data_IF_487183040526
#
_entry.id   IF_487183040526
#
_cell.length_a   1.000
_cell.length_b   1.000
_cell.length_c   1.000
_cell.angle_alpha   90.00
_cell.angle_beta   90.00
_cell.angle_gamma   90.00
#
_symmetry.space_group_name_H-M   'P 1'
#
loop_
_entity.id
_entity.type
_entity.pdbx_description
1 polymer ?
#
# COMPACT_ATOMS: atom_id res chain seq x y z
N UNK A 1 -34.94 -4.00 -24.55
CA UNK A 1 -33.94 -4.35 -25.21
C UNK A 1 -32.28 -3.58 -25.03
N UNK A 2 -33.03 -1.48 -24.26
CA UNK A 2 -32.11 -0.75 -24.48
C UNK A 2 -30.80 -1.13 -23.19
N UNK A 3 -31.39 -1.99 -22.29
CA UNK A 3 -30.51 -2.02 -21.11
C UNK A 3 -29.84 -3.13 -21.55
N UNK A 4 -29.61 -4.12 -22.15
CA UNK A 4 -29.34 -4.97 -22.58
C UNK A 4 -27.49 -4.71 -23.41
N UNK A 5 -28.24 -3.46 -24.25
CA UNK A 5 -27.34 -2.61 -25.01
C UNK A 5 -26.04 -2.23 -24.11
N UNK A 6 -26.64 -1.16 -22.94
CA UNK A 6 -26.12 -0.19 -22.42
C UNK A 6 -24.98 -1.35 -21.38
N UNK A 7 -25.40 -2.19 -20.90
CA UNK A 7 -24.52 -3.39 -20.51
C UNK A 7 -23.53 -4.02 -21.17
N UNK A 8 -23.58 -4.44 -22.47
CA UNK A 8 -22.61 -4.91 -23.61
C UNK A 8 -21.42 -3.80 -23.66
N UNK A 9 -22.37 -2.23 -23.56
CA UNK A 9 -20.91 -1.44 -24.02
C UNK A 9 -20.32 -1.22 -22.68
N UNK A 10 -20.67 -0.98 -21.28
CA UNK A 10 -20.24 -1.46 -20.31
C UNK A 10 -19.08 -1.98 -20.13
N UNK A 11 -19.73 -3.36 -20.56
CA UNK A 11 -18.47 -4.72 -20.37
C UNK A 11 -17.58 -4.54 -21.35
N UNK A 12 -17.73 -4.08 -22.81
CA UNK A 12 -16.67 -3.68 -23.68
C UNK A 12 -15.57 -2.47 -22.82
N UNK A 13 -16.35 -1.61 -21.87
CA UNK A 13 -15.53 -0.46 -21.84
C UNK A 13 -14.33 -1.15 -20.53
N UNK A 14 -14.85 -1.99 -19.90
CA UNK A 14 -14.29 -2.38 -18.50
C UNK A 14 -13.05 -3.70 -19.44
N UNK A 15 -13.39 -4.54 -19.90
CA UNK A 15 -12.61 -5.03 -21.11
C UNK A 15 -11.54 -4.44 -21.36
N UNK A 16 -11.85 -3.03 -22.55
CA UNK A 16 -10.78 -2.30 -22.77
C UNK A 16 -9.85 -1.66 -21.59
N UNK A 17 -10.31 -1.38 -20.28
CA UNK A 17 -9.34 -0.83 -19.43
C UNK A 17 -8.93 -1.70 -18.19
N UNK A 18 -9.23 -3.37 -18.54
CA UNK A 18 -8.54 -3.90 -17.86
C UNK A 18 -7.00 -4.41 -18.80
N UNK A 19 -6.63 -4.51 -19.98
CA UNK A 19 -5.43 -4.93 -20.77
C UNK A 19 -4.44 -3.52 -20.77
N UNK A 20 -4.64 -2.39 -20.30
CA UNK A 20 -3.32 -1.35 -19.55
C UNK A 20 -2.67 -1.88 -18.34
N UNK A 21 -3.32 -2.54 -17.49
CA UNK A 21 -2.73 -2.84 -16.36
C UNK A 21 -1.34 -3.96 -16.17
N UNK A 22 -0.46 -3.83 -16.94
CA UNK A 22 0.80 -4.32 -16.75
C UNK A 22 2.57 -3.36 -17.31
N UNK A 23 2.23 -2.93 -18.02
CA UNK A 23 3.11 -2.67 -18.77
C UNK A 23 3.99 -1.53 -17.81
N UNK A 24 5.13 -2.31 -16.71
CA UNK A 24 5.92 -1.84 -16.45
C UNK A 24 7.51 -1.74 -17.30
N UNK A 25 7.77 -0.63 -17.90
CA UNK A 25 8.69 -0.68 -19.00
C UNK A 25 10.20 -0.62 -18.35
N UNK A 26 10.99 -1.22 -18.95
CA UNK A 26 12.34 -1.88 -18.27
C UNK A 26 12.97 -0.07 -17.77
N UNK A 27 13.37 -0.56 -16.47
CA UNK A 27 13.97 0.95 -16.11
C UNK A 27 15.17 0.94 -16.70
N UNK A 28 15.43 2.00 -17.40
CA UNK A 28 16.71 2.49 -17.83
C UNK A 28 17.85 2.92 -16.92
N UNK A 29 18.70 2.34 -16.30
CA UNK A 29 19.58 2.65 -15.92
C UNK A 29 20.38 3.65 -16.01
N UNK A 30 19.89 5.03 -15.99
CA UNK A 30 20.46 5.82 -15.93
C UNK A 30 21.54 6.53 -14.96
N UNK A 31 22.93 6.31 -15.04
CA UNK A 31 23.90 6.32 -14.10
C UNK A 31 23.80 8.22 -13.74
N UNK A 32 23.41 8.55 -13.88
CA UNK A 32 23.28 10.23 -13.95
C UNK A 32 22.90 10.96 -12.52
N UNK A 33 23.59 11.70 -11.63
CA UNK A 33 22.96 12.01 -10.30
C UNK A 33 21.05 11.62 -10.51
N UNK A 34 20.97 11.58 -8.81
CA UNK A 34 19.52 11.34 -8.41
C UNK A 34 18.74 12.57 -8.41
N UNK A 35 18.25 12.84 -9.95
CA UNK A 35 17.00 13.81 -9.79
C UNK A 35 15.55 13.66 -9.00
N UNK A 36 15.21 14.30 -8.23
CA UNK A 36 14.32 13.59 -7.56
C UNK A 36 13.00 14.00 -8.19
N UNK A 37 12.94 14.84 -9.53
CA UNK A 37 11.68 14.56 -10.63
C UNK A 37 12.08 13.92 -11.42
N UNK A 38 13.13 12.84 -11.67
CA UNK A 38 13.03 11.57 -12.43
C UNK A 38 12.36 10.46 -12.22
N UNK A 39 11.77 9.58 -13.26
CA UNK A 39 10.89 8.14 -12.75
C UNK A 39 9.72 8.50 -12.02
N UNK A 40 9.20 9.40 -11.92
CA UNK A 40 7.69 9.65 -11.53
C UNK A 40 6.77 8.97 -12.69
N UNK A 41 5.95 7.99 -11.49
CA UNK A 41 4.80 7.12 -12.00
C UNK A 41 3.93 7.89 -11.72
N UNK A 42 2.89 8.10 -12.76
CA UNK A 42 1.25 8.64 -12.49
C UNK A 42 -0.17 7.55 -12.99
N UNK A 43 -0.78 7.82 -12.17
CA UNK A 43 -1.81 6.45 -11.95
C UNK A 43 -3.21 7.16 -11.92
N UNK A 44 -4.22 6.72 -12.74
CA UNK A 44 -5.18 7.30 -12.67
C UNK A 44 -6.31 6.23 -12.85
N UNK A 45 -6.98 5.95 -11.38
CA UNK A 45 -7.92 4.66 -11.89
C UNK A 45 -9.70 5.13 -10.97
N UNK A 46 -10.54 4.63 -11.57
CA UNK A 46 -12.20 4.99 -11.63
C UNK A 46 -12.20 3.43 -11.40
N UNK A 47 -13.58 3.23 -10.34
CA UNK A 47 -13.98 2.21 -9.89
C UNK A 47 -15.26 2.97 -9.75
N UNK A 48 -16.26 2.13 -10.36
CA UNK A 48 -18.03 2.06 -9.92
C UNK A 48 -18.57 0.23 -9.28
N UNK A 49 -19.24 0.83 -8.61
CA UNK A 49 -19.79 -0.62 -8.17
C UNK A 49 -21.67 -0.63 -7.99
N UNK A 50 -22.49 -1.60 -8.55
CA UNK A 50 -23.65 -1.29 -8.27
C UNK A 50 -24.03 -3.04 -7.94
N UNK A 51 -25.14 -2.59 -6.73
CA UNK A 51 -25.77 -3.74 -6.23
C UNK A 51 -27.12 -3.54 -5.87
N UNK A 52 -28.22 -4.43 -5.98
CA UNK A 52 -29.45 -3.77 -5.04
C UNK A 52 -29.19 -3.94 -3.61
N UNK A 53 -28.67 -4.20 -3.13
CA UNK A 53 -28.22 -4.21 -1.80
C UNK A 53 -27.12 -3.76 -1.40
N UNK A 54 -26.59 -3.54 0.09
CA UNK A 54 -25.11 -3.51 0.41
C UNK A 54 -24.03 -4.33 -0.31
N UNK A 55 -23.36 -3.40 -1.10
CA UNK A 55 -21.96 -3.92 -1.55
C UNK A 55 -21.82 -4.85 -0.46
N UNK A 56 -21.04 -6.23 -1.28
CA UNK A 56 -20.90 -7.58 -0.36
C UNK A 56 -19.14 -7.18 0.37
N UNK A 57 -19.27 -7.76 1.54
CA UNK A 57 -18.01 -7.46 1.61
C UNK A 57 -16.57 -8.13 1.38
N UNK A 58 -17.01 -8.82 0.70
CA UNK A 58 -15.54 -9.35 -0.16
C UNK A 58 -15.14 -8.54 -1.13
N UNK A 59 -15.49 -7.82 -2.13
CA UNK A 59 -15.75 -6.63 -2.53
C UNK A 59 -15.22 -5.30 -1.64
N UNK A 60 -14.87 -5.47 -1.02
CA UNK A 60 -14.58 -4.40 -0.41
C UNK A 60 -13.11 -4.54 0.48
N UNK A 61 -12.68 -6.18 0.42
CA UNK A 61 -11.89 -6.53 1.26
C UNK A 61 -10.40 -6.11 0.83
N UNK A 62 -9.22 -5.85 1.05
CA UNK A 62 -7.52 -5.36 0.69
C UNK A 62 -7.23 -4.60 -0.35
N UNK A 63 -8.35 -3.25 0.11
CA UNK A 63 -7.84 -2.17 -0.70
C UNK A 63 -7.68 -0.75 0.52
N UNK A 64 -7.35 -1.33 1.06
CA UNK A 64 -6.20 0.00 2.10
C UNK A 64 -7.42 1.11 2.53
N UNK A 65 -8.64 0.49 2.83
CA UNK A 65 -9.84 1.41 3.47
C UNK A 65 -10.46 1.84 2.37
N UNK A 66 -9.90 2.02 0.98
CA UNK A 66 -10.73 2.38 0.33
C UNK A 66 -12.24 2.16 -0.48
N UNK A 67 -13.16 1.68 0.34
CA UNK A 67 -13.91 0.96 0.15
C UNK A 67 -15.75 1.51 0.86
N UNK A 68 -16.59 1.04 -0.05
CA UNK A 68 -18.23 1.69 1.03
C UNK A 68 -19.26 0.03 0.73
N UNK A 69 -20.22 0.20 2.02
CA UNK A 69 -20.84 -0.85 1.77
C UNK A 69 -22.04 -0.24 1.04
N UNK A 70 -22.19 0.94 0.87
CA UNK A 70 -23.15 1.25 -0.30
C UNK A 70 -23.35 0.36 -1.07
N UNK A 71 -24.73 0.66 -1.44
CA UNK A 71 -25.71 -0.58 -3.07
C UNK A 71 -24.72 0.31 -4.31
N UNK A 72 -24.76 1.62 -4.39
CA UNK A 72 -24.16 2.30 -5.75
C UNK A 72 -22.87 3.56 -4.59
N UNK A 73 -21.62 2.72 -5.33
CA UNK A 73 -20.53 3.23 -4.80
C UNK A 73 -19.61 3.60 -5.62
N UNK A 74 -18.33 4.49 -5.85
CA UNK A 74 -17.41 4.28 -6.37
C UNK A 74 -16.45 5.77 -6.19
N UNK A 75 -15.31 5.79 -7.26
CA UNK A 75 -14.11 6.62 -6.97
C UNK A 75 -13.33 7.08 -8.01
N UNK A 76 -13.08 8.13 -8.26
CA UNK A 76 -11.74 8.97 -8.77
C UNK A 76 -10.60 8.52 -8.12
N UNK A 77 -9.45 8.24 -8.37
CA UNK A 77 -8.61 8.45 -7.70
C UNK A 77 -7.35 8.37 -8.59
N UNK A 78 -6.86 9.52 -8.35
CA UNK A 78 -5.22 10.04 -8.79
C UNK A 78 -3.89 9.84 -8.11
N UNK A 79 -2.76 9.06 -8.57
CA UNK A 79 -1.56 9.14 -7.89
C UNK A 79 0.02 9.80 -8.76
N UNK A 80 0.73 10.32 -7.50
CA UNK A 80 1.51 10.37 -8.51
C UNK A 80 2.64 10.14 -7.10
N UNK A 81 3.81 9.16 -7.45
CA UNK A 81 4.57 8.18 -6.98
C UNK A 81 6.09 8.40 -7.49
N UNK A 82 6.60 8.38 -6.73
CA UNK A 82 8.39 8.12 -7.08
C UNK A 82 9.07 7.40 -6.48
N UNK A 83 8.84 6.29 -6.48
CA UNK A 83 9.52 5.12 -5.85
C UNK A 83 11.07 5.19 -5.19
N UNK A 84 11.50 4.58 -4.16
CA UNK A 84 13.12 4.54 -3.74
C UNK A 84 13.47 3.51 -4.84
N UNK A 85 12.95 2.65 -5.68
CA UNK A 85 13.39 1.37 -6.69
C UNK A 85 14.26 2.56 -7.71
N UNK A 86 14.11 3.39 -7.94
CA UNK A 86 14.12 4.38 -8.57
C UNK A 86 16.33 4.74 -8.40
N UNK A 87 16.53 4.50 -6.84
CA UNK A 87 17.66 4.78 -6.49
C UNK A 87 18.34 3.52 -6.19
N UNK A 88 18.01 2.31 -6.35
CA UNK A 88 18.52 1.33 -6.01
C UNK A 88 19.64 0.66 -5.56
N UNK A 89 20.59 1.56 -6.87
CA UNK A 89 22.19 1.19 -6.99
C UNK A 89 22.85 1.98 -5.94
N UNK A 90 22.09 3.09 -5.47
CA UNK A 90 22.82 4.10 -4.79
C UNK A 90 22.82 3.94 -2.99
N UNK A 91 23.87 4.70 -2.53
CA UNK A 91 23.76 3.95 -0.78
C UNK A 91 22.55 5.00 -0.71
N UNK A 92 21.71 6.44 -1.12
CA UNK A 92 20.98 7.69 -1.30
C UNK A 92 19.81 7.35 -2.31
N UNK A 93 18.59 7.36 -1.33
CA UNK A 93 17.70 7.18 -2.13
C UNK A 93 16.10 8.18 -1.66
N UNK A 94 15.71 8.90 -2.58
CA UNK A 94 14.50 9.71 -2.19
C UNK A 94 13.26 9.05 -2.73
N UNK A 95 12.22 9.09 -2.05
CA UNK A 95 10.64 8.33 -2.70
C UNK A 95 9.90 9.66 -2.10
N UNK A 96 8.66 9.76 -2.79
CA UNK A 96 7.25 10.35 -2.52
C UNK A 96 6.44 9.79 -3.28
N UNK A 97 5.51 9.94 -2.27
CA UNK A 97 3.82 9.59 -3.60
C UNK A 97 2.60 10.76 -2.60
N UNK A 98 2.00 11.08 -3.11
CA UNK A 98 0.78 11.22 -3.13
C UNK A 98 -0.51 11.08 -3.75
N UNK A 99 -1.56 10.56 -3.20
CA UNK A 99 -2.64 9.44 -4.10
C UNK A 99 -3.58 9.69 -3.37
N UNK A 100 -5.01 10.59 -4.15
CA UNK A 100 -6.07 11.46 -3.47
C UNK A 100 -7.59 10.52 -3.80
N UNK A 101 -8.57 10.16 -3.91
CA UNK A 101 -9.47 10.08 -4.05
C UNK A 101 -10.54 10.75 -4.14
N UNK A 102 -11.93 11.14 -4.98
CA UNK A 102 -12.76 11.52 -4.40
C UNK A 102 -13.94 10.23 -4.84
N UNK A 103 -14.40 10.00 -3.96
CA UNK A 103 -15.83 9.09 -3.53
C UNK A 103 -16.79 9.33 -3.80
N UNK A 104 -17.94 8.33 -4.52
CA UNK A 104 -19.20 8.93 -4.69
C UNK A 104 -20.13 7.37 -3.42
N UNK A 105 -20.65 7.71 -2.58
CA UNK A 105 -21.30 7.43 -1.10
C UNK A 105 -20.49 6.50 -0.53
N UNK A 106 -19.52 7.37 0.10
CA UNK A 106 -18.11 6.87 0.87
C UNK A 106 -19.01 7.96 2.18
N UNK A 107 -17.96 7.41 3.35
CA UNK A 107 -18.10 8.19 4.46
C UNK A 107 -17.24 9.97 4.25
N UNK A 108 -16.65 9.91 3.95
CA UNK A 108 -15.94 11.18 3.06
C UNK A 108 -15.66 11.65 2.02
N UNK A 109 -15.89 13.12 1.80
CA UNK A 109 -15.91 13.35 0.42
C UNK A 109 -15.27 13.99 -0.49
N UNK A 110 -13.93 13.52 0.14
CA UNK A 110 -12.72 13.31 -0.10
C UNK A 110 -11.45 12.50 0.52
N UNK A 111 -10.55 11.76 -0.10
CA UNK A 111 -9.65 10.75 0.82
C UNK A 111 -8.04 10.80 0.28
N UNK A 112 -7.16 11.67 1.20
CA UNK A 112 -5.93 11.08 0.68
C UNK A 112 -5.78 9.92 1.37
N UNK A 113 -5.21 9.32 0.02
CA UNK A 113 -4.84 7.42 0.55
C UNK A 113 -4.19 7.50 0.66
N UNK A 114 -2.54 8.02 0.33
CA UNK A 114 -1.52 8.39 0.59
C UNK A 114 -1.03 9.52 0.59
N UNK A 115 0.23 10.22 1.43
CA UNK A 115 0.77 11.49 1.42
C UNK A 115 2.15 10.90 2.32
N UNK A 116 3.24 11.16 1.38
CA UNK A 116 4.43 10.69 2.14
C UNK A 116 5.47 10.73 1.56
N UNK A 117 6.50 11.06 2.50
CA UNK A 117 7.98 11.39 1.66
C UNK A 117 8.95 9.80 2.62
N UNK A 118 10.23 9.09 1.69
CA UNK A 118 10.70 8.85 2.46
C UNK A 118 12.40 8.67 2.14
N UNK A 119 13.15 8.49 2.69
CA UNK A 119 14.58 8.37 2.39
C UNK A 119 15.35 7.33 2.84
N UNK A 120 15.84 6.70 2.10
CA UNK A 120 17.16 5.62 2.13
C UNK A 120 18.61 6.12 2.44
N UNK A 121 18.83 5.73 3.84
CA UNK A 121 20.65 5.29 3.53
C UNK A 121 21.12 3.83 3.56
N UNK A 122 22.00 3.26 2.48
CA UNK A 122 22.43 2.08 2.87
C UNK A 122 20.62 1.32 2.91
N UNK A 123 21.11 0.40 3.39
CA UNK A 123 20.01 -1.00 4.16
C UNK A 123 18.65 -0.05 4.70
N UNK A 124 18.78 1.10 5.82
CA UNK A 124 17.69 1.77 6.22
C UNK A 124 16.67 2.76 5.96
N UNK A 125 15.40 2.84 5.80
CA UNK A 125 14.60 3.72 5.36
C UNK A 125 13.75 4.90 6.57
N UNK A 126 13.36 5.57 6.08
CA UNK A 126 13.12 6.83 7.20
C UNK A 126 11.71 7.14 6.53
N UNK A 127 10.56 6.64 6.38
CA UNK A 127 9.17 7.48 5.93
C UNK A 127 8.67 7.91 7.09
N UNK A 128 7.90 9.37 6.31
CA UNK A 128 7.15 10.49 7.34
C UNK A 128 5.60 10.14 6.01
N UNK A 129 4.55 10.13 6.61
CA UNK A 129 3.15 9.99 6.31
C UNK A 129 2.71 8.81 6.18
N UNK A 130 1.78 8.91 5.43
CA UNK A 130 0.47 7.62 5.18
C UNK A 130 1.13 7.32 3.83
N UNK A 131 1.65 5.94 3.94
CA UNK A 131 2.04 5.10 2.78
C UNK A 131 1.33 3.71 2.73
N UNK A 132 0.74 3.18 1.60
CA UNK A 132 0.60 1.99 1.75
C UNK A 132 1.57 0.81 2.30
N UNK A 133 1.72 -0.66 3.30
CA UNK A 133 2.47 -0.94 3.30
C UNK A 133 2.53 -2.73 2.60
N UNK A 134 3.01 -3.06 2.45
CA UNK A 134 2.76 -4.70 1.92
C UNK A 134 2.46 -5.56 2.97
N UNK A 135 1.55 -6.04 2.80
CA UNK A 135 1.47 -7.64 3.54
C UNK A 135 2.89 -8.12 3.96
N UNK A 136 3.09 -8.52 5.06
CA UNK A 136 4.45 -9.48 5.43
C UNK A 136 3.95 -10.77 5.82
N UNK A 137 4.96 -11.60 5.60
CA UNK A 137 4.60 -12.60 6.46
C UNK A 137 3.99 -13.83 5.66
N UNK A 138 4.23 -13.47 4.31
CA UNK A 138 2.57 -14.54 3.19
C UNK A 138 3.55 -14.55 2.13
N UNK A 139 3.03 -15.33 1.09
CA UNK A 139 3.41 -15.82 -0.15
C UNK A 139 2.34 -14.80 -1.10
N UNK A 140 2.80 -13.83 -1.68
CA UNK A 140 1.88 -13.19 -2.66
C UNK A 140 1.44 -13.84 -3.96
N UNK A 141 1.97 -14.92 -3.98
CA UNK A 141 0.65 -16.00 -5.01
C UNK A 141 -0.18 -16.62 -4.77
N UNK A 142 0.37 -17.23 -3.12
CA UNK A 142 -0.68 -18.64 -2.69
C UNK A 142 -1.24 -17.63 -1.73
N UNK A 143 -1.29 -16.79 -1.01
CA UNK A 143 -2.25 -16.47 -0.08
C UNK A 143 -2.85 -15.07 0.04
N UNK A 144 -4.66 -15.26 0.39
CA UNK A 144 -5.27 -14.31 0.36
C UNK A 144 -5.03 -12.98 1.00
N UNK A 145 -3.96 -13.52 2.19
CA UNK A 145 -4.44 -12.27 3.38
C UNK A 145 -2.63 -12.64 4.57
N UNK A 146 -2.65 -11.96 4.73
CA UNK A 146 -1.72 -11.73 6.31
C UNK A 146 -2.60 -11.88 7.28
N UNK A 147 -1.86 -13.32 8.31
CA UNK A 147 -2.68 -13.40 9.84
C UNK A 147 -2.65 -12.18 10.21
N UNK A 148 -1.56 -11.59 10.78
CA UNK A 148 -1.75 -10.32 11.15
C UNK A 148 -1.58 -8.80 11.00
N UNK A 149 -1.16 -8.66 9.81
CA UNK A 149 -1.35 -7.52 9.53
C UNK A 149 -1.94 -7.18 8.22
N UNK A 150 -3.37 -7.41 7.96
CA UNK A 150 -4.30 -6.88 6.49
C UNK A 150 -4.12 -5.52 6.15
N UNK A 151 -4.43 -5.51 5.26
CA UNK A 151 -4.90 -4.15 4.32
C UNK A 151 -6.13 -3.62 3.96
N UNK A 152 -6.49 -3.92 4.49
CA UNK A 152 -8.26 -3.49 4.93
C UNK A 152 -8.41 -2.18 5.57
N UNK A 153 -7.29 -1.29 6.03
CA UNK A 153 -7.64 -0.15 7.14
C UNK A 153 -6.51 0.69 5.82
N UNK A 154 -7.27 2.27 6.10
CA UNK A 154 -6.34 3.23 5.52
C UNK A 154 -5.01 3.52 6.16
N UNK A 155 -4.25 3.55 5.21
CA UNK A 155 -2.43 4.13 5.94
C UNK A 155 -2.47 4.71 6.80
N UNK A 156 -2.33 4.91 7.95
CA UNK A 156 -1.68 5.35 8.90
C UNK A 156 -0.58 6.65 8.43
N UNK A 157 -0.88 7.96 9.07
CA UNK A 157 0.70 8.65 9.63
C UNK A 157 1.02 8.48 10.28
N UNK A 158 2.27 8.04 10.22
CA UNK A 158 3.28 7.47 10.96
C UNK A 158 4.79 8.36 10.44
N UNK A 159 5.73 8.46 11.28
CA UNK A 159 7.19 8.32 11.09
C UNK A 159 7.79 6.88 11.39
N UNK A 160 8.25 6.05 10.33
CA UNK A 160 8.33 5.54 10.32
C UNK A 160 10.30 4.52 9.93
N UNK A 161 11.18 3.70 10.88
CA UNK A 161 12.11 3.55 10.34
C UNK A 161 12.64 2.05 10.12
N UNK A 162 13.16 1.71 9.09
CA UNK A 162 13.00 0.51 8.99
C UNK A 162 14.12 -0.07 8.40
N UNK A 163 14.43 -1.68 7.87
CA UNK A 163 14.79 -2.02 7.03
C UNK A 163 14.12 -2.90 6.31
N UNK A 164 13.92 -2.46 5.30
CA UNK A 164 12.83 -3.29 4.67
C UNK A 164 13.22 -4.69 3.64
N UNK A 165 14.25 -4.87 3.78
CA UNK A 165 14.60 -6.01 2.88
C UNK A 165 16.06 -6.77 3.90
N UNK A 166 16.10 -7.23 3.94
CA UNK A 166 16.85 -8.49 4.85
C UNK A 166 18.65 -8.14 4.74
N UNK A 167 19.39 -7.30 5.47
CA UNK A 167 20.28 -7.08 5.76
C UNK A 167 21.16 -8.02 6.20
N UNK A 168 21.79 -8.49 5.70
CA UNK A 168 23.18 -9.39 5.77
C UNK A 168 24.28 -8.97 6.74
N UNK A 169 24.25 -8.90 8.02
CA UNK A 169 25.25 -8.54 9.14
C UNK A 169 26.62 -8.93 8.74
N UNK A 170 27.30 -8.40 8.56
CA UNK A 170 29.01 -8.39 8.28
C UNK A 170 29.82 -8.88 9.35
N UNK A 171 29.13 -9.08 10.21
CA UNK A 171 29.83 -10.35 11.91
C UNK A 171 29.43 -11.43 11.51
N UNK A 172 28.51 -11.91 10.52
CA UNK A 172 27.83 -13.42 10.52
C UNK A 172 28.36 -14.45 9.24
N UNK A 173 29.71 -13.37 8.69
CA UNK A 173 29.78 -14.48 7.46
C UNK A 173 28.74 -14.63 6.52
N UNK A 174 28.08 -13.75 6.30
CA UNK A 174 26.49 -14.43 5.53
C UNK A 174 25.42 -15.29 6.25
N UNK A 175 25.33 -15.50 7.47
CA UNK A 175 24.81 -16.81 8.10
C UNK A 175 23.82 -15.78 8.30
N UNK A 176 23.71 -14.43 9.22
CA UNK A 176 22.79 -14.07 9.75
C UNK A 176 21.93 -12.56 9.41
N UNK A 177 20.73 -12.70 9.17
CA UNK A 177 20.03 -11.55 8.52
C UNK A 177 19.14 -10.48 8.97
N UNK A 178 19.39 -9.80 9.04
CA UNK A 178 17.98 -8.47 10.33
C UNK A 178 17.15 -8.16 9.20
N UNK A 179 15.76 -7.64 9.07
CA UNK A 179 14.52 -7.02 8.65
C UNK A 179 13.83 -6.47 10.07
N UNK A 180 12.78 -5.36 9.84
CA UNK A 180 12.44 -5.45 10.69
C UNK A 180 11.60 -3.50 10.59
N UNK A 181 11.13 -3.19 11.61
CA UNK A 181 10.64 -1.41 11.35
C UNK A 181 10.42 -1.23 12.87
N UNK A 182 10.26 -0.05 13.50
CA UNK A 182 9.66 0.84 14.24
C UNK A 182 8.82 2.11 13.51
N UNK A 183 7.64 1.82 13.83
CA UNK A 183 6.80 2.98 13.51
C UNK A 183 5.65 3.44 14.61
N UNK A 184 5.65 4.98 14.92
CA UNK A 184 4.90 5.46 15.53
C UNK A 184 3.98 6.80 14.76
N UNK A 185 2.50 6.67 15.07
CA UNK A 185 1.63 7.83 14.14
C UNK A 185 0.31 7.72 14.96
N UNK A 186 -0.63 8.19 14.20
CA UNK A 186 -1.74 8.93 14.93
C UNK A 186 -2.75 8.36 13.55
N UNK A 187 -3.84 7.48 14.35
CA UNK A 187 -5.00 7.04 13.15
C UNK A 187 -6.04 8.81 13.09
N UNK A 188 -6.03 8.33 11.49
CA UNK A 188 -6.92 9.39 10.96
C UNK A 188 -8.55 8.97 11.05
N UNK A 189 -9.52 9.43 11.65
CA UNK A 189 -11.02 8.62 11.63
C UNK A 189 -11.84 9.04 11.21
N UNK A 190 -11.87 10.89 10.44
CA UNK A 190 -12.76 11.46 10.03
C UNK A 190 -14.08 11.01 10.64
N UNK A 191 -14.11 11.02 12.11
CA UNK A 191 -15.83 10.87 12.91
C UNK A 191 -16.27 9.92 12.24
N UNK A 192 -16.15 8.87 11.66
CA UNK A 192 -16.76 7.27 10.97
C UNK A 192 -17.31 6.90 12.11
N UNK A 193 -16.53 6.45 13.52
CA UNK A 193 -17.13 5.91 14.04
C UNK A 193 -18.31 6.59 14.84
N UNK A 194 -18.58 7.96 15.12
CA UNK A 194 -18.87 8.65 15.41
C UNK A 194 -20.68 8.71 15.08
N UNK A 195 -20.20 8.84 13.37
CA UNK A 195 -21.79 9.14 12.79
C UNK A 195 -22.36 7.65 12.24
N UNK A 196 -21.56 6.38 12.47
CA UNK A 196 -21.85 5.03 12.25
C UNK A 196 -22.73 4.56 13.78
N UNK A 197 -22.26 5.11 15.09
CA UNK A 197 -22.83 4.68 16.06
C UNK A 197 -23.65 5.94 15.91
N UNK A 198 -24.44 6.96 15.16
CA UNK A 198 -25.47 7.81 15.23
C UNK A 198 -25.33 8.71 16.71
N UNK A 199 -23.93 8.98 17.11
CA UNK A 199 -23.70 9.49 18.30
C UNK A 199 -24.01 8.82 19.93
N UNK A 200 -24.31 7.50 19.89
CA UNK A 200 -24.97 7.16 20.74
C UNK A 200 -24.09 6.42 21.78
N UNK A 201 -22.62 5.26 21.05
CA UNK A 201 -22.04 4.77 21.76
C UNK A 201 -20.37 6.17 21.93
N UNK A 202 -20.07 4.90 22.89
CA UNK A 202 -18.35 5.08 23.08
C UNK A 202 -17.81 4.53 21.89
N UNK A 203 -16.92 6.12 21.22
CA UNK A 203 -16.00 5.79 20.06
C UNK A 203 -14.63 6.11 20.68
N UNK A 204 -13.48 5.21 19.94
CA UNK A 204 -12.27 6.01 19.82
C UNK A 204 -11.91 6.86 18.86
N UNK A 205 -11.55 8.02 18.90
CA UNK A 205 -10.81 8.72 18.14
C UNK A 205 -9.45 9.11 18.30
N UNK A 206 -8.97 9.86 16.71
CA UNK A 206 -7.61 10.06 16.68
C UNK A 206 -6.45 9.24 17.42
N UNK A 207 -6.48 8.04 17.54
CA UNK A 207 -5.69 6.93 18.40
C UNK A 207 -4.54 7.25 18.20
N UNK A 208 -3.09 6.94 18.99
CA UNK A 208 -2.06 6.68 18.47
C UNK A 208 -1.66 5.67 18.54
N UNK A 209 -1.06 5.34 17.48
CA UNK A 209 -0.70 4.05 16.54
C UNK A 209 0.66 3.91 16.93
N UNK A 210 1.15 2.74 17.57
CA UNK A 210 2.55 2.68 17.55
C UNK A 210 2.70 0.53 16.66
N UNK A 211 3.51 0.51 15.71
CA UNK A 211 3.90 -0.75 15.15
C UNK A 211 5.32 -0.54 15.30
N UNK A 212 5.91 -2.37 15.54
CA UNK A 212 7.22 -2.87 15.43
C UNK A 212 7.37 -3.92 15.25
N UNK A 213 8.23 -4.58 13.99
CA UNK A 213 8.26 -6.03 14.45
C UNK A 213 9.69 -6.00 13.55
N UNK A 214 10.20 -7.21 13.77
CA UNK A 214 12.25 -7.74 14.01
C UNK A 214 11.71 -8.98 13.46
N UNK A 215 12.07 -9.57 12.11
CA UNK A 215 12.46 -10.76 11.48
C UNK A 215 14.13 -11.18 11.24
N UNK A 216 14.27 -12.03 11.53
CA UNK A 216 15.44 -12.84 11.37
C UNK A 216 15.53 -14.12 10.53
N UNK A 217 16.22 -13.87 9.57
CA UNK A 217 16.98 -14.89 8.55
C UNK A 217 18.23 -15.53 8.76
N UNK A 218 18.17 -17.28 9.43
CA UNK A 218 19.18 -17.97 9.30
C UNK A 218 19.81 -18.53 8.19
N UNK A 219 20.89 -18.36 7.51
CA UNK A 219 21.09 -19.65 6.26
C UNK A 219 22.39 -18.67 5.45
N UNK A 220 22.81 -19.23 4.79
CA UNK A 220 23.63 -18.91 3.73
C UNK A 220 23.37 -19.44 2.52
N UNK A 221 23.02 -18.48 1.12
CA UNK A 221 22.85 -18.94 -0.11
C UNK A 221 24.03 -19.30 -0.84
N UNK A 222 24.89 -19.03 -0.50
CA UNK A 222 26.34 -19.47 -1.06
C UNK A 222 26.48 -20.33 -0.97
N UNK A 223 26.20 -21.19 0.28
CA UNK A 223 26.56 -22.28 0.63
C UNK A 223 25.62 -23.06 0.84
N UNK A 224 26.10 -24.47 -0.01
CA UNK A 224 24.77 -25.43 -0.08
C UNK A 224 24.00 -25.59 1.12
N UNK A 225 23.01 -24.79 1.92
CA UNK A 225 22.24 -24.79 3.26
C UNK A 225 20.64 -25.07 2.80
N UNK A 226 20.38 -26.25 2.49
CA UNK A 226 18.44 -26.68 2.33
C UNK A 226 17.41 -25.51 3.00
N UNK A 227 18.09 -24.95 4.19
CA UNK A 227 17.38 -24.65 5.22
C UNK A 227 17.37 -23.13 5.36
N UNK A 228 16.68 -22.21 5.87
CA UNK A 228 16.28 -21.21 6.15
C UNK A 228 15.42 -20.72 7.44
N UNK A 229 16.08 -20.40 8.48
CA UNK A 229 14.75 -20.24 9.47
C UNK A 229 14.31 -18.67 9.83
N UNK A 230 13.19 -18.43 8.71
CA UNK A 230 12.67 -16.94 9.08
C UNK A 230 11.97 -16.76 10.60
N UNK A 231 12.15 -15.94 11.28
CA UNK A 231 11.27 -15.95 13.03
C UNK A 231 10.76 -14.36 12.29
#
# INVERSE_FOLDING_TARGET
>A
MVMKRILSILCSVLACMASYAQYVPPVMKDTTKARAFKNIDYKVEMQGSFSNTKTPLWLNANKHGLSSLEATNGYIRTAINRPLSVDEERKWGIGYGLDVAVPVNYTSPAVVQQAYIEGRWHHGTLTIGAKEQPMELKNNSLSSGSQTLGINARPVPQVRLALPDYWTLPFANGWLHLKGHIAYGKMTDDNWQYDFTKKQNKYADNVLYHSKAGYLKLGNEEVFCPWSLEV
#
